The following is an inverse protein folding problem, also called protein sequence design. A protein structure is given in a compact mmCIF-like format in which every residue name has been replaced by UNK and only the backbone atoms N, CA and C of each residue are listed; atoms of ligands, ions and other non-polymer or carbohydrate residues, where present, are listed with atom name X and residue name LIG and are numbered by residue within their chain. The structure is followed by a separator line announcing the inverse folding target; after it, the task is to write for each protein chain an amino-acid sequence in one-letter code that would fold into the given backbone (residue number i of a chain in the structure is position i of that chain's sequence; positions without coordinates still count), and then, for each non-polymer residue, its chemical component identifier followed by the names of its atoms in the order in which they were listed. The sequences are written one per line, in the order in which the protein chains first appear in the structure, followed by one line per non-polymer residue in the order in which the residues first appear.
data_IF_300737176678
#
_entry.id   IF_300737176678
#
_cell.length_a   1.000
_cell.length_b   1.000
_cell.length_c   1.000
_cell.angle_alpha   90.00
_cell.angle_beta   90.00
_cell.angle_gamma   90.00
#
_symmetry.space_group_name_H-M   'P 1'
#
loop_
_entity.id
_entity.type
_entity.pdbx_description
1 polymer ?
#
# COMPACT_ATOMS: atom_id res chain seq x y z
N UNK A 1 -2.51 -23.38 -22.70
CA UNK A 1 -1.92 -22.45 -22.53
C UNK A 1 -2.61 -21.95 -20.88
N UNK A 2 -3.74 -21.59 -20.54
CA UNK A 2 -4.15 -21.08 -19.47
C UNK A 2 -3.67 -22.14 -17.99
N UNK A 3 -4.01 -23.47 -18.21
CA UNK A 3 -3.53 -24.21 -16.84
C UNK A 3 -2.24 -24.12 -15.88
N UNK A 4 -1.23 -23.89 -17.30
CA UNK A 4 -0.08 -24.05 -16.28
C UNK A 4 0.36 -22.80 -15.98
N UNK A 5 -0.25 -21.18 -16.78
CA UNK A 5 -0.38 -19.69 -16.42
C UNK A 5 -1.03 -19.88 -14.93
N UNK A 6 -2.05 -20.77 -14.78
CA UNK A 6 -2.55 -20.87 -13.50
C UNK A 6 -2.10 -21.25 -12.47
N UNK A 7 -1.52 -22.27 -12.50
CA UNK A 7 -0.29 -23.20 -11.55
C UNK A 7 0.57 -22.31 -11.04
N UNK A 8 1.10 -21.86 -11.98
CA UNK A 8 2.50 -20.75 -11.30
C UNK A 8 2.13 -19.58 -10.98
N UNK A 9 0.67 -18.74 -11.24
CA UNK A 9 0.36 -18.43 -10.41
C UNK A 9 -0.41 -18.16 -8.84
N UNK A 10 -0.43 -19.50 -9.32
CA UNK A 10 -1.38 -19.79 -8.06
C UNK A 10 0.29 -19.97 -6.63
N UNK A 11 0.87 -20.91 -7.20
CA UNK A 11 2.01 -21.15 -6.26
C UNK A 11 2.78 -19.45 -6.35
N UNK A 12 2.64 -19.22 -6.93
CA UNK A 12 3.63 -17.72 -6.33
C UNK A 12 2.55 -17.39 -5.42
N UNK A 13 1.59 -16.66 -5.90
CA UNK A 13 0.69 -16.36 -4.48
C UNK A 13 0.90 -17.04 -3.50
N UNK A 14 1.16 -18.05 -3.36
CA UNK A 14 1.20 -18.96 -2.01
C UNK A 14 2.48 -18.55 -1.00
N UNK A 15 3.70 -18.62 -2.24
CA UNK A 15 5.03 -17.84 -1.98
C UNK A 15 4.96 -16.71 -1.05
N UNK A 16 4.11 -15.89 -2.44
CA UNK A 16 4.44 -14.10 -1.80
C UNK A 16 3.72 -14.27 -0.43
N UNK A 17 2.25 -14.71 -0.14
CA UNK A 17 1.37 -14.43 1.04
C UNK A 17 2.26 -15.01 2.23
N UNK A 18 2.76 -16.19 2.00
CA UNK A 18 4.17 -16.84 3.11
C UNK A 18 5.35 -15.93 3.47
N UNK A 19 5.76 -15.40 2.37
CA UNK A 19 6.73 -14.51 2.99
C UNK A 19 6.32 -13.30 3.17
N UNK A 20 5.25 -12.62 3.05
CA UNK A 20 4.50 -11.48 3.69
C UNK A 20 4.41 -11.62 5.55
N UNK A 21 3.57 -13.12 5.29
CA UNK A 21 3.44 -13.28 7.07
C UNK A 21 4.44 -13.54 7.84
N UNK A 22 5.61 -13.91 7.13
CA UNK A 22 6.82 -14.60 7.73
C UNK A 22 7.65 -13.29 8.51
N UNK A 23 7.73 -12.32 7.05
CA UNK A 23 8.03 -10.89 7.44
C UNK A 23 7.42 -10.11 8.63
N UNK A 24 6.36 -10.13 8.49
CA UNK A 24 5.09 -9.47 9.74
C UNK A 24 5.71 -9.68 11.05
N UNK A 25 5.69 -11.18 11.08
CA UNK A 25 6.31 -11.94 12.04
C UNK A 25 7.85 -11.24 12.73
N UNK A 26 9.00 -11.84 12.08
CA UNK A 26 9.89 -11.09 12.15
C UNK A 26 10.12 -9.50 12.58
N UNK A 27 9.19 -8.65 12.16
CA UNK A 27 9.28 -7.22 12.48
C UNK A 27 8.09 -7.13 13.84
N UNK A 28 7.80 -8.22 14.93
CA UNK A 28 7.33 -8.26 15.56
C UNK A 28 5.48 -7.51 15.36
N UNK A 29 5.10 -7.67 13.88
CA UNK A 29 3.91 -7.25 13.65
C UNK A 29 2.57 -7.92 14.08
N UNK A 30 1.23 -7.29 14.40
CA UNK A 30 0.45 -7.91 15.06
C UNK A 30 -0.68 -7.82 14.02
N UNK A 31 -0.74 -6.79 12.96
CA UNK A 31 -1.73 -6.38 12.55
C UNK A 31 -1.07 -6.41 10.93
N UNK A 32 -1.73 -6.27 9.66
CA UNK A 32 -1.01 -6.10 8.00
C UNK A 32 -2.43 -5.26 7.90
N UNK A 33 -2.24 -4.19 7.62
CA UNK A 33 -3.25 -3.24 6.64
C UNK A 33 -2.80 -3.25 5.15
N UNK A 34 -4.22 -3.64 4.42
CA UNK A 34 -4.28 -3.75 3.13
C UNK A 34 -5.16 -2.85 2.07
N UNK A 35 -4.62 -1.57 1.51
CA UNK A 35 -5.68 -0.79 0.56
C UNK A 35 -6.23 -1.32 -0.40
N UNK A 36 -7.69 -1.29 -0.41
CA UNK A 36 -8.14 -1.53 -1.66
C UNK A 36 -9.37 -1.09 -2.11
N UNK A 37 -10.01 -0.55 -2.98
CA UNK A 37 -10.70 0.13 -3.12
C UNK A 37 -11.71 -0.45 -4.23
N UNK A 38 -13.04 -0.13 -4.05
CA UNK A 38 -14.03 -0.40 -4.69
C UNK A 38 -14.21 -0.73 -5.98
N UNK A 39 -14.00 -1.40 -6.81
CA UNK A 39 -14.03 -1.33 -8.23
C UNK A 39 -12.87 -0.89 -8.88
N UNK A 40 -11.46 -1.13 -8.66
CA UNK A 40 -10.22 -0.67 -9.29
C UNK A 40 -9.98 -1.29 -10.15
N UNK A 41 -10.79 -2.25 -10.47
CA UNK A 41 -10.55 -3.18 -12.06
C UNK A 41 -11.19 -2.37 -12.81
N UNK A 42 -12.46 -1.29 -12.79
CA UNK A 42 -13.44 -1.46 -13.91
C UNK A 42 -13.35 -0.15 -14.60
N UNK A 43 -11.99 0.86 -14.09
CA UNK A 43 -11.67 2.10 -14.75
C UNK A 43 -9.75 2.12 -14.92
N UNK A 44 -9.25 1.00 -15.47
CA UNK A 44 -8.13 1.11 -15.96
C UNK A 44 -7.74 1.15 -17.10
N UNK A 45 -7.20 2.85 -17.49
CA UNK A 45 -7.13 2.80 -18.31
C UNK A 45 -5.18 2.90 -18.91
N UNK A 46 -5.15 1.85 -18.89
CA UNK A 46 -3.10 1.35 -19.44
C UNK A 46 -2.48 0.73 -20.44
N UNK A 47 -4.07 1.22 -21.21
CA UNK A 47 -3.82 -0.05 -22.64
C UNK A 47 -4.49 -0.94 -22.84
N UNK A 48 -4.87 -1.48 -23.76
CA UNK A 48 -5.58 -3.20 -23.75
C UNK A 48 -4.44 -4.17 -23.20
N UNK A 49 -3.26 -4.29 -23.72
CA UNK A 49 -2.31 -5.38 -23.08
C UNK A 49 -1.88 -5.43 -21.65
N UNK A 50 -2.03 -4.51 -21.35
CA UNK A 50 -1.46 -4.00 -19.65
C UNK A 50 -2.74 -4.46 -18.75
N UNK A 51 -3.93 -3.60 -19.67
CA UNK A 51 -4.98 -4.25 -18.60
C UNK A 51 -5.48 -5.27 -18.56
N UNK A 52 -5.39 -6.30 -19.70
CA UNK A 52 -5.76 -7.99 -19.69
C UNK A 52 -4.67 -8.57 -18.38
N UNK A 53 -3.51 -7.84 -18.75
CA UNK A 53 -2.38 -8.29 -17.81
C UNK A 53 -2.72 -8.43 -16.03
N UNK A 54 -2.98 -7.18 -16.08
CA UNK A 54 -3.77 -6.68 -14.32
C UNK A 54 -4.54 -6.96 -14.22
N UNK A 55 -6.01 -7.34 -14.69
CA UNK A 55 -7.62 -8.06 -14.46
C UNK A 55 -7.29 -9.55 -14.04
N UNK A 56 -6.13 -10.23 -14.83
CA UNK A 56 -6.00 -11.70 -14.92
C UNK A 56 -5.03 -11.91 -13.67
N UNK A 57 -4.98 -10.93 -12.51
CA UNK A 57 -3.78 -11.11 -11.33
C UNK A 57 -5.25 -11.27 -10.40
N UNK A 58 -5.63 -12.10 -9.61
CA UNK A 58 -6.98 -12.73 -8.51
C UNK A 58 -6.27 -11.88 -7.40
N UNK A 59 -6.50 -10.55 -7.37
CA UNK A 59 -5.73 -9.68 -5.84
C UNK A 59 -6.71 -10.20 -4.87
N UNK A 60 -8.36 -10.32 -4.84
CA UNK A 60 -8.99 -10.55 -3.90
C UNK A 60 -8.50 -12.42 -3.38
N UNK A 61 -8.14 -12.81 -4.24
CA UNK A 61 -7.95 -14.49 -3.83
C UNK A 61 -6.47 -14.42 -2.80
N UNK A 62 -5.58 -13.64 -3.58
CA UNK A 62 -4.24 -12.81 -2.74
C UNK A 62 -4.82 -12.91 -1.19
N UNK A 63 -5.22 -11.86 -1.10
CA UNK A 63 -6.09 -10.81 0.26
C UNK A 63 -6.57 -12.17 0.76
N UNK A 64 -7.31 -12.77 0.45
CA UNK A 64 -8.04 -14.11 1.22
C UNK A 64 -7.30 -15.11 1.63
N UNK A 65 -6.01 -15.25 0.83
CA UNK A 65 -4.68 -16.33 1.33
C UNK A 65 -4.12 -15.81 2.33
N UNK A 66 -3.68 -14.48 2.26
CA UNK A 66 -2.75 -13.83 3.10
C UNK A 66 -3.86 -13.89 4.38
N UNK A 67 -5.12 -13.41 4.59
CA UNK A 67 -5.54 -13.50 5.72
C UNK A 67 -5.90 -14.55 6.37
N UNK A 68 -6.21 -15.86 5.80
CA UNK A 68 -5.91 -16.93 6.46
C UNK A 68 -4.82 -17.56 6.97
N UNK A 69 -3.64 -17.42 6.12
CA UNK A 69 -2.23 -17.17 6.36
C UNK A 69 -1.93 -16.69 7.93
N UNK A 70 -2.48 -15.34 7.90
CA UNK A 70 -1.62 -14.42 8.71
C UNK A 70 -2.56 -15.07 10.14
N UNK A 71 -3.56 -15.32 10.09
CA UNK A 71 -5.08 -15.70 11.47
C UNK A 71 -4.15 -17.20 11.85
N UNK A 72 -3.73 -18.05 10.96
CA UNK A 72 -2.93 -19.06 11.60
C UNK A 72 -1.56 -18.84 12.31
N UNK A 73 -1.16 -17.02 12.52
CA UNK A 73 0.31 -16.98 12.82
C UNK A 73 -0.42 -15.67 13.98
N UNK A 74 -1.82 -15.55 14.22
CA UNK A 74 -2.13 -14.57 15.34
C UNK A 74 -2.04 -12.96 14.87
N UNK A 75 -2.01 -13.03 13.68
CA UNK A 75 -1.68 -11.84 12.79
C UNK A 75 -3.27 -11.50 12.44
N UNK A 76 -3.39 -10.05 12.51
CA UNK A 76 -4.91 -9.33 12.21
C UNK A 76 -4.91 -8.77 10.76
N UNK A 77 -5.38 -8.87 10.10
CA UNK A 77 -5.48 -8.33 8.46
C UNK A 77 -7.19 -7.62 8.15
N UNK A 78 -6.67 -6.76 8.27
CA UNK A 78 -7.72 -4.88 8.26
C UNK A 78 -7.46 -4.95 6.54
N UNK A 79 -8.24 -4.87 6.32
CA UNK A 79 -8.75 -4.14 4.48
C UNK A 79 -9.64 -2.77 4.68
N UNK A 80 -8.54 -1.82 4.04
CA UNK A 80 -9.49 -0.73 4.25
C UNK A 80 -9.36 0.14 2.67
N UNK A 81 -10.24 1.40 2.78
CA UNK A 81 -10.27 1.94 1.28
C UNK A 81 -8.98 3.21 0.96
N UNK A 82 -8.46 2.08 -0.27
CA UNK A 82 -6.65 2.98 -0.30
C UNK A 82 -7.28 4.40 -1.52
N UNK A 83 -8.35 4.99 -1.70
CA UNK A 83 -8.72 6.20 -1.92
C UNK A 83 -8.09 7.63 -1.57
N UNK A 84 -7.25 8.44 -3.02
CA UNK A 84 -6.84 9.50 -1.88
C UNK A 84 -5.24 9.40 -1.34
N UNK A 85 -4.75 8.47 -0.66
CA UNK A 85 -3.95 8.05 0.23
C UNK A 85 -2.25 8.89 -0.05
N UNK A 86 -2.04 8.53 -2.00
CA UNK A 86 -1.06 9.54 -2.27
C UNK A 86 -0.86 10.70 -2.53
N UNK A 87 -2.17 11.27 -2.36
CA UNK A 87 -2.20 12.92 -2.01
C UNK A 87 -1.79 13.44 -1.18
N UNK A 88 -1.93 13.08 0.30
CA UNK A 88 -1.61 13.65 1.38
C UNK A 88 -0.14 13.25 2.18
N UNK A 89 0.81 13.67 2.94
CA UNK A 89 1.78 13.75 3.38
C UNK A 89 1.95 12.89 4.86
N UNK A 90 2.24 11.98 4.42
CA UNK A 90 2.26 10.87 5.89
C UNK A 90 3.52 11.67 7.19
N UNK A 91 4.74 11.99 6.45
CA UNK A 91 5.71 12.54 6.96
C UNK A 91 5.16 14.09 7.93
N UNK A 92 4.78 15.25 7.38
CA UNK A 92 4.04 15.91 8.15
C UNK A 92 2.66 16.13 9.04
N UNK A 93 2.66 14.63 8.72
CA UNK A 93 1.29 14.41 9.82
C UNK A 93 -0.31 15.06 9.07
N UNK A 94 -0.12 14.88 7.99
CA UNK A 94 -1.62 15.29 6.97
C UNK A 94 -2.58 14.32 7.25
N UNK A 95 -3.76 14.67 7.79
CA UNK A 95 -4.81 13.38 7.45
C UNK A 95 -4.91 12.82 6.25
N UNK A 96 -5.35 11.19 5.92
CA UNK A 96 -5.83 10.77 4.61
C UNK A 96 -7.22 11.54 4.54
N UNK A 97 -7.16 11.70 2.85
CA UNK A 97 -8.30 12.51 2.44
C UNK A 97 -9.64 11.20 2.97
N UNK A 98 -10.69 12.41 3.29
CA UNK A 98 -11.88 10.99 3.33
C UNK A 98 -13.14 11.76 2.14
N UNK A 99 -13.80 9.90 1.75
CA UNK A 99 -14.76 9.95 0.44
C UNK A 99 -15.74 11.18 0.57
N UNK A 100 -15.69 11.81 1.72
CA UNK A 100 -17.08 12.70 1.24
C UNK A 100 -16.70 14.07 1.11
N UNK A 101 -15.81 14.18 0.18
CA UNK A 101 -15.49 14.89 -0.89
C UNK A 101 -15.08 16.76 -0.62
N UNK A 102 -15.47 16.83 1.00
CA UNK A 102 -15.05 18.73 1.30
C UNK A 102 -13.71 18.50 1.56
N UNK A 103 -12.90 17.90 1.79
CA UNK A 103 -11.25 18.25 2.18
C UNK A 103 -10.84 18.08 0.51
N UNK A 104 -11.18 17.55 -0.54
CA UNK A 104 -10.75 17.52 -1.68
C UNK A 104 -10.63 19.12 -1.86
N UNK A 105 -11.99 20.02 -1.70
CA UNK A 105 -12.49 21.25 -2.07
C UNK A 105 -10.43 22.41 -0.83
N UNK A 106 -10.27 21.85 -0.22
CA UNK A 106 -9.07 22.51 0.78
C UNK A 106 -7.96 22.54 -0.04
N UNK A 107 -7.53 21.23 -0.39
CA UNK A 107 -6.50 20.96 -0.96
C UNK A 107 -6.02 20.93 -2.11
N UNK A 108 -7.01 21.17 -2.67
CA UNK A 108 -6.96 22.08 -4.02
C UNK A 108 -6.25 23.72 -4.08
N UNK A 109 -6.27 23.97 -2.92
CA UNK A 109 -5.26 24.73 -2.69
C UNK A 109 -4.17 24.80 -2.62
N UNK A 110 -3.38 23.60 -1.19
CA UNK A 110 -2.69 23.72 -0.88
C UNK A 110 -1.38 22.72 -1.99
N UNK A 111 -2.33 22.53 -3.10
CA UNK A 111 -1.57 21.65 -4.68
C UNK A 111 -1.17 20.38 -4.12
N UNK A 112 -1.45 19.40 -3.88
CA UNK A 112 -0.33 18.47 -3.56
C UNK A 112 -0.16 17.42 -4.90
N UNK A 113 -0.60 18.35 -5.74
CA UNK A 113 0.01 18.04 -7.42
C UNK A 113 1.88 18.37 -7.25
N UNK A 114 2.25 19.74 -6.61
CA UNK A 114 3.59 19.61 -6.39
C UNK A 114 4.20 18.92 -5.63
N UNK A 115 3.77 18.27 -4.92
CA UNK A 115 4.68 17.27 -4.08
C UNK A 115 5.01 16.01 -4.20
N UNK A 116 4.68 15.55 -5.72
CA UNK A 116 4.86 14.23 -6.52
C UNK A 116 5.79 14.78 -7.27
N UNK A 117 7.09 14.69 -7.27
CA UNK A 117 8.12 15.06 -8.11
C UNK A 117 8.06 14.36 -9.46
N UNK A 118 7.97 13.01 -8.67
CA UNK A 118 8.27 12.39 -10.14
C UNK A 118 7.38 10.48 -9.61
N UNK A 119 7.03 10.41 -10.43
CA UNK A 119 5.61 9.07 -10.41
C UNK A 119 6.21 8.22 -9.09
N UNK A 120 7.27 7.60 -8.79
CA UNK A 120 8.04 7.38 -7.28
C UNK A 120 8.61 7.99 -5.96
N UNK A 121 8.25 9.47 -6.35
CA UNK A 121 8.74 10.31 -4.94
C UNK A 121 8.12 11.19 -5.25
N UNK A 122 7.82 11.03 -3.28
CA UNK A 122 7.07 12.40 -2.82
C UNK A 122 7.66 13.10 -1.97
N UNK A 123 7.39 14.30 -2.02
CA UNK A 123 8.27 15.33 -0.88
C UNK A 123 7.46 15.88 -0.09
N UNK A 124 7.97 16.13 1.42
CA UNK A 124 7.06 16.49 2.35
C UNK A 124 7.20 18.11 2.91
N UNK A 125 6.73 18.65 3.63
CA UNK A 125 6.81 20.46 3.58
C UNK A 125 8.30 20.96 4.20
N UNK A 126 8.70 19.99 4.56
CA UNK A 126 10.61 20.27 5.30
C UNK A 126 11.57 19.63 4.06
N UNK A 127 10.86 19.54 2.87
CA UNK A 127 11.91 19.29 1.63
C UNK A 127 12.48 17.85 1.65
N UNK A 128 12.17 16.85 2.63
CA UNK A 128 12.15 15.27 2.84
C UNK A 128 11.84 14.74 1.58
N UNK A 129 12.41 13.89 1.03
CA UNK A 129 12.23 12.99 0.04
C UNK A 129 11.87 11.61 0.60
N UNK A 130 10.33 11.11 0.36
CA UNK A 130 10.16 10.07 0.45
C UNK A 130 9.51 9.32 -0.75
N UNK A 131 9.72 7.88 -0.95
CA UNK A 131 8.90 6.90 -2.40
C UNK A 131 8.02 7.49 -1.59
N UNK A 132 6.92 7.40 -2.87
CA UNK A 132 5.02 7.79 -3.04
C UNK A 132 4.92 6.84 -2.28
N UNK A 133 4.80 5.08 -2.67
CA UNK A 133 4.48 3.93 -2.17
C UNK A 133 4.59 3.59 -0.99
N UNK A 134 5.47 3.88 -0.44
CA UNK A 134 5.58 4.10 1.10
C UNK A 134 4.93 5.23 1.66
N UNK A 135 4.64 6.39 1.41
CA UNK A 135 3.75 7.38 1.99
C UNK A 135 2.55 7.29 1.70
N UNK A 136 2.31 6.12 0.63
CA UNK A 136 0.96 5.81 0.31
C UNK A 136 0.49 4.88 1.50
N UNK A 137 1.26 3.70 1.97
CA UNK A 137 0.81 2.55 2.45
C UNK A 137 0.49 3.54 4.28
N UNK A 138 1.79 4.11 4.55
CA UNK A 138 1.47 4.89 5.91
C UNK A 138 0.47 5.29 5.79
N UNK A 139 -0.01 6.24 5.04
CA UNK A 139 -1.49 6.78 4.50
C UNK A 139 -2.53 5.82 5.58
N UNK A 140 -2.07 4.49 4.57
CA UNK A 140 -3.47 3.39 4.28
C UNK A 140 -3.74 3.03 5.88
N UNK A 141 -2.68 2.87 6.50
CA UNK A 141 -2.13 2.46 8.09
C UNK A 141 -2.82 3.44 9.13
N UNK A 142 -3.02 5.09 8.20
CA UNK A 142 -3.75 6.11 9.02
C UNK A 142 -5.53 5.85 9.09
N UNK A 143 -5.61 5.57 8.06
CA UNK A 143 -7.29 5.20 7.93
C UNK A 143 -8.05 4.43 8.75
N UNK A 144 -7.09 3.32 9.50
CA UNK A 144 -7.40 2.61 10.36
C UNK A 144 -6.97 3.15 11.20
N UNK A 145 -5.77 3.29 11.70
CA UNK A 145 -5.21 3.47 12.94
C UNK A 145 -5.13 5.11 12.88
N UNK A 146 -5.78 6.19 13.49
CA UNK A 146 -5.63 7.89 13.43
C UNK A 146 -4.80 8.54 14.04
N UNK A 147 -4.54 7.59 15.14
CA UNK A 147 -3.34 8.16 16.00
C UNK A 147 -2.08 7.99 15.55
N UNK A 148 -1.64 6.85 14.73
CA UNK A 148 0.10 6.89 13.84
C UNK A 148 0.47 8.14 13.60
N UNK A 149 1.40 8.60 14.28
CA UNK A 149 2.36 9.84 13.85
C UNK A 149 3.81 9.48 13.80
N UNK A 150 4.02 10.17 12.37
CA UNK A 150 5.78 9.74 12.53
C UNK A 150 6.77 10.07 13.20
N UNK A 151 6.36 11.78 14.15
CA UNK A 151 6.89 12.45 15.54
C UNK A 151 7.29 11.08 16.11
N UNK A 152 7.25 9.87 16.51
CA UNK A 152 7.28 8.89 17.39
C UNK A 152 9.00 8.52 16.61
N UNK A 153 9.15 8.10 15.55
CA UNK A 153 9.95 7.45 14.70
C UNK A 153 11.31 8.18 14.69
N UNK A 154 12.17 7.54 15.80
CA UNK A 154 13.78 7.59 15.68
C UNK A 154 14.12 8.17 14.46
N UNK A 155 15.64 8.88 14.48
CA UNK A 155 16.45 9.21 13.01
C UNK A 155 16.54 7.63 12.43
N UNK A 156 16.77 6.92 12.91
CA UNK A 156 17.29 5.50 11.99
C UNK A 156 15.84 4.99 11.02
N UNK A 157 14.75 4.88 11.81
CA UNK A 157 13.73 4.79 10.96
C UNK A 157 13.59 5.75 9.65
N UNK A 158 13.88 6.77 9.95
CA UNK A 158 13.90 7.73 8.57
C UNK A 158 14.55 7.31 7.43
N UNK A 159 15.44 6.49 8.06
CA UNK A 159 16.19 5.77 6.73
C UNK A 159 15.32 4.37 6.07
N UNK A 160 14.80 4.12 6.99
CA UNK A 160 14.04 3.03 6.20
C UNK A 160 13.10 3.50 5.59
N UNK A 161 12.04 4.42 5.67
CA UNK A 161 11.19 4.90 4.99
C UNK A 161 11.45 5.49 4.07
N UNK A 162 12.32 5.90 3.51
CA UNK A 162 13.48 6.73 2.18
C UNK A 162 13.50 5.32 1.23
N UNK A 163 13.59 4.64 1.68
CA UNK A 163 14.28 2.87 0.90
C UNK A 163 13.43 1.95 0.85
N UNK A 164 12.19 2.02 0.34
CA UNK A 164 11.69 0.43 0.46
C UNK A 164 12.03 -0.91 0.27
N UNK A 165 12.37 -1.55 1.79
CA UNK A 165 13.04 -3.30 1.78
C UNK A 165 12.56 -3.79 0.41
N UNK A 166 13.10 -4.39 -0.29
CA UNK A 166 12.77 -5.31 -1.41
C UNK A 166 12.73 -6.76 -0.79
N UNK A 167 11.58 -6.98 -0.55
CA UNK A 167 11.00 -8.89 -0.54
C UNK A 167 10.96 -9.32 -1.40
N UNK A 168 12.54 -10.50 -1.82
CA UNK A 168 12.81 -11.56 -3.08
C UNK A 168 11.84 -12.78 -2.50
N UNK A 169 10.93 -13.31 -3.71
CA UNK A 169 10.26 -14.49 -3.56
C UNK A 169 11.03 -15.40 -4.51
N UNK A 170 11.78 -16.26 -3.88
CA UNK A 170 11.80 -17.79 -4.87
C UNK A 170 10.69 -18.67 -5.25
N UNK A 171 10.71 -18.28 -6.76
CA UNK A 171 9.85 -19.02 -7.16
C UNK A 171 10.37 -20.25 -8.21
#
# INVERSE_FOLDING_TARGET
MTLKRNQKLFDFIHKATKSIVDYALNCGANTIVIGKNKNWKRSIHLGKRINQNFIGIPHSRMIEILKYKANLKGITVITTNESYTSQTSFLDGEKPCRENGNYHRKLKYLSPSNRRIYRGLFQSNDGTLVNADVNGAYQIIRKVFSDVRFSKFNQEIRGLVLSPSKLTINV
#
